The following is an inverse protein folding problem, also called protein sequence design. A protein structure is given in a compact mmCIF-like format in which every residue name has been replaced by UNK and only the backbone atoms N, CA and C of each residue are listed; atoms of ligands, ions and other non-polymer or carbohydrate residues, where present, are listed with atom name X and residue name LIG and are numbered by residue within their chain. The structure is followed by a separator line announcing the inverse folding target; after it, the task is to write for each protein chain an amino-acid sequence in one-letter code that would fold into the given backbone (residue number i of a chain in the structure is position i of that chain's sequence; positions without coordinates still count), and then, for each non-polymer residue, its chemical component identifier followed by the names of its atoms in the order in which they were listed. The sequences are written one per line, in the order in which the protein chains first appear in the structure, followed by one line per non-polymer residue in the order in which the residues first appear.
data_IF_372661907366
#
_entry.id   IF_372661907366
#
_cell.length_a   1.000
_cell.length_b   1.000
_cell.length_c   1.000
_cell.angle_alpha   90.00
_cell.angle_beta   90.00
_cell.angle_gamma   90.00
#
_symmetry.space_group_name_H-M   'P 1'
#
loop_
_entity.id
_entity.type
_entity.pdbx_description
1 polymer ?
#
# COMPACT_ATOMS: atom_id res chain seq x y z
N UNK A 1 -8.23 -4.87 13.79
CA UNK A 1 -7.25 -5.60 14.09
C UNK A 1 -6.80 -6.64 13.75
N UNK A 2 -5.79 -7.40 14.23
CA UNK A 2 -5.56 -8.62 13.89
C UNK A 2 -6.27 -10.10 13.76
N UNK A 3 -7.68 -9.74 14.80
CA UNK A 3 -8.61 -10.28 14.93
C UNK A 3 -9.70 -10.17 14.06
N UNK A 4 -10.01 -9.25 14.10
CA UNK A 4 -10.75 -8.11 12.53
C UNK A 4 -10.53 -8.89 11.38
N UNK A 5 -9.03 -9.43 11.29
CA UNK A 5 -8.12 -9.67 9.96
C UNK A 5 -9.05 -11.61 9.93
N UNK A 6 -8.39 -12.04 10.83
CA UNK A 6 -8.53 -13.16 11.08
C UNK A 6 -9.79 -13.84 10.91
N UNK A 7 -10.83 -13.31 11.92
CA UNK A 7 -12.33 -13.35 11.46
C UNK A 7 -12.78 -13.45 9.68
N UNK A 8 -12.26 -12.78 8.82
CA UNK A 8 -12.66 -12.80 7.53
C UNK A 8 -11.96 -13.66 7.19
N UNK A 9 -10.16 -13.75 7.31
CA UNK A 9 -9.66 -15.32 6.97
C UNK A 9 -10.64 -17.11 7.26
N UNK A 10 -11.32 -16.76 8.15
CA UNK A 10 -12.17 -17.85 8.91
C UNK A 10 -13.44 -18.08 8.05
N UNK A 11 -13.74 -16.94 7.61
CA UNK A 11 -14.78 -17.29 6.38
C UNK A 11 -14.77 -17.73 5.09
N UNK A 12 -13.73 -17.49 4.33
CA UNK A 12 -13.29 -18.25 3.63
C UNK A 12 -12.74 -19.66 3.74
N UNK A 13 -14.20 -20.58 3.07
CA UNK A 13 -13.65 -21.82 2.54
C UNK A 13 -12.94 -21.49 0.83
N UNK A 14 -11.85 -22.47 0.51
CA UNK A 14 -11.27 -22.27 -1.14
C UNK A 14 -9.97 -23.17 -0.57
N UNK A 15 -9.37 -23.11 -1.85
CA UNK A 15 -7.98 -24.39 -1.77
C UNK A 15 -7.12 -23.33 -2.79
N UNK A 16 -5.82 -23.46 -2.63
CA UNK A 16 -4.64 -22.90 -3.28
C UNK A 16 -4.38 -23.40 -4.48
N UNK A 17 -4.11 -22.97 -5.81
CA UNK A 17 -4.18 -23.29 -6.79
C UNK A 17 -2.60 -22.86 -6.95
N UNK A 18 -1.30 -23.83 -7.73
CA UNK A 18 -0.08 -23.04 -8.24
C UNK A 18 -0.78 -22.77 -9.87
N UNK A 19 -0.85 -20.89 -10.47
CA UNK A 19 -0.41 -20.96 -11.41
C UNK A 19 0.23 -20.21 -11.90
N UNK A 20 0.40 -20.16 -13.07
CA UNK A 20 1.83 -19.93 -14.15
C UNK A 20 1.39 -18.24 -14.22
N UNK A 21 2.82 -17.60 -13.69
CA UNK A 21 2.82 -16.07 -14.01
C UNK A 21 4.37 -15.58 -14.98
N UNK A 22 4.03 -15.87 -16.23
CA UNK A 22 5.35 -15.70 -17.09
C UNK A 22 6.19 -16.96 -16.88
N UNK A 23 7.27 -16.87 -16.50
CA UNK A 23 8.54 -18.17 -16.25
C UNK A 23 8.35 -18.65 -14.44
N UNK A 24 7.25 -18.00 -14.16
CA UNK A 24 7.74 -18.10 -12.30
C UNK A 24 6.26 -18.76 -11.87
N UNK A 25 6.06 -19.64 -11.10
CA UNK A 25 4.57 -19.73 -10.21
C UNK A 25 4.36 -18.68 -9.10
N UNK A 26 2.86 -18.59 -8.84
CA UNK A 26 2.59 -17.89 -7.72
C UNK A 26 1.21 -19.36 -7.00
N UNK A 27 1.19 -18.91 -5.92
CA UNK A 27 -0.02 -19.60 -5.38
C UNK A 27 -1.36 -18.40 -5.58
N UNK A 28 -2.50 -19.07 -5.77
CA UNK A 28 -3.89 -18.31 -6.39
C UNK A 28 -4.60 -18.84 -5.23
N UNK A 29 -5.39 -18.60 -4.93
CA UNK A 29 -6.58 -18.67 -3.43
C UNK A 29 -7.86 -18.69 -4.34
N UNK A 30 -8.41 -20.08 -4.75
CA UNK A 30 -9.68 -20.04 -5.20
C UNK A 30 -10.97 -20.42 -4.71
N UNK A 31 -11.83 -19.60 -4.75
CA UNK A 31 -12.56 -19.78 -3.88
C UNK A 31 -13.56 -20.80 -3.95
N UNK A 32 -14.23 -21.85 -3.24
CA UNK A 32 -15.06 -22.87 -3.46
C UNK A 32 -16.38 -22.44 -3.78
N UNK A 33 -16.98 -21.18 -3.24
CA UNK A 33 -18.42 -20.44 -4.00
C UNK A 33 -17.96 -19.23 -4.30
N UNK A 34 -18.48 -18.60 -5.70
CA UNK A 34 -17.79 -16.97 -6.05
C UNK A 34 -18.89 -16.27 -5.55
N UNK A 35 -19.20 -15.86 -4.17
CA UNK A 35 -20.56 -15.03 -3.68
C UNK A 35 -19.08 -13.43 -3.25
N UNK A 36 -19.75 -12.67 -3.02
CA UNK A 36 -19.19 -11.68 -3.08
C UNK A 36 -17.96 -11.11 -1.33
N UNK A 37 -18.67 -11.95 -0.57
CA UNK A 37 -17.84 -12.47 0.65
C UNK A 37 -16.65 -12.94 0.39
N UNK A 38 -15.82 -13.47 -0.87
CA UNK A 38 -15.07 -13.89 -1.23
C UNK A 38 -13.78 -12.18 -1.31
N UNK A 39 -14.28 -11.36 -1.96
CA UNK A 39 -13.85 -10.01 -2.20
C UNK A 39 -12.82 -9.39 -1.18
N UNK A 40 -13.95 -9.60 0.27
CA UNK A 40 -13.18 -9.22 1.63
C UNK A 40 -12.04 -9.91 2.29
N UNK A 41 -12.17 -11.45 2.09
CA UNK A 41 -11.03 -12.33 2.28
C UNK A 41 -9.76 -12.16 1.34
N UNK A 42 -9.91 -12.16 0.17
CA UNK A 42 -8.61 -11.27 -0.83
C UNK A 42 -8.05 -10.14 0.07
N UNK A 43 -9.15 -9.47 0.11
CA UNK A 43 -8.35 -7.91 1.38
C UNK A 43 -8.08 -8.23 2.35
N UNK A 44 -8.57 -9.35 2.86
CA UNK A 44 -7.72 -9.72 4.43
C UNK A 44 -6.52 -10.70 4.65
N UNK A 45 -6.31 -11.53 3.31
CA UNK A 45 -5.05 -11.99 2.71
C UNK A 45 -3.88 -11.03 2.88
N UNK A 46 -4.62 -10.58 1.48
CA UNK A 46 -3.25 -9.28 1.24
C UNK A 46 -2.66 -8.45 2.77
N UNK A 47 -4.08 -8.13 3.45
CA UNK A 47 -3.35 -7.41 4.22
C UNK A 47 -2.95 -8.35 5.77
N UNK A 48 -3.03 -10.02 5.62
CA UNK A 48 -1.89 -10.74 6.32
C UNK A 48 -1.00 -10.52 5.80
N UNK A 49 -0.66 -10.91 4.81
CA UNK A 49 0.82 -11.10 4.35
C UNK A 49 1.48 -9.78 4.34
N UNK A 50 1.04 -8.70 4.44
CA UNK A 50 1.84 -7.27 4.49
C UNK A 50 1.95 -7.14 6.10
N UNK A 51 1.25 -8.16 7.29
CA UNK A 51 1.26 -7.75 8.59
C UNK A 51 2.44 -8.73 8.65
N UNK A 52 2.52 -9.90 8.11
CA UNK A 52 3.34 -10.93 8.41
C UNK A 52 4.58 -10.21 8.21
N UNK A 53 4.64 -10.35 6.47
CA UNK A 53 6.20 -9.74 6.24
C UNK A 53 6.74 -8.37 6.92
N UNK A 54 5.80 -8.12 8.05
CA UNK A 54 6.21 -6.83 9.31
C UNK A 54 7.14 -5.94 8.60
N UNK A 55 8.53 -5.08 9.03
CA UNK A 55 9.11 -4.32 8.34
C UNK A 55 9.81 -4.49 6.74
N UNK A 56 9.64 -6.36 6.49
CA UNK A 56 10.15 -5.91 5.46
C UNK A 56 8.80 -5.55 3.76
N UNK A 57 8.08 -5.25 4.65
CA UNK A 57 6.79 -5.10 3.26
C UNK A 57 7.35 -3.71 3.20
N UNK A 58 7.36 -3.27 2.32
CA UNK A 58 7.22 -2.14 1.70
C UNK A 58 6.58 -0.66 1.93
N UNK A 59 5.91 -1.65 2.43
CA UNK A 59 4.79 -0.12 3.20
C UNK A 59 4.80 1.18 4.18
N UNK A 60 4.58 2.47 3.29
CA UNK A 60 5.16 3.51 4.07
C UNK A 60 4.07 4.59 4.12
N UNK A 61 4.22 5.12 5.36
CA UNK A 61 3.11 6.77 5.46
C UNK A 61 3.80 7.61 4.67
N UNK A 62 3.10 8.41 4.08
CA UNK A 62 3.20 9.64 3.59
C UNK A 62 3.98 10.77 4.57
N UNK A 63 5.01 11.36 3.80
CA UNK A 63 5.59 12.41 4.27
C UNK A 63 5.18 13.44 4.67
N UNK A 64 3.85 13.97 3.85
CA UNK A 64 3.05 15.23 4.50
C UNK A 64 2.19 14.48 5.53
N UNK A 65 2.34 15.23 7.00
CA UNK A 65 1.86 15.29 8.32
C UNK A 65 0.11 14.94 8.28
N UNK A 66 -0.51 15.62 7.68
CA UNK A 66 -2.06 16.18 7.33
C UNK A 66 -2.27 14.74 5.95
N UNK A 67 -1.63 13.90 6.04
CA UNK A 67 -1.94 12.92 4.64
C UNK A 67 -2.08 11.66 5.91
N UNK A 68 -3.05 11.43 6.00
CA UNK A 68 -2.99 9.86 6.26
C UNK A 68 -2.73 7.96 5.74
N UNK A 69 -2.54 8.77 4.30
CA UNK A 69 -2.46 7.55 3.25
C UNK A 69 -0.92 6.83 4.34
N UNK A 70 -1.10 5.66 3.60
CA UNK A 70 0.05 4.58 3.56
C UNK A 70 0.15 4.33 2.04
N UNK A 71 1.38 3.98 1.86
CA UNK A 71 1.13 3.23 0.05
C UNK A 71 2.31 2.28 0.16
N UNK A 72 2.34 1.24 -0.65
CA UNK A 72 3.42 0.28 -1.33
C UNK A 72 4.55 0.96 -2.11
N UNK A 73 5.85 0.94 -1.61
CA UNK A 73 6.49 1.84 -2.61
C UNK A 73 7.24 0.51 -3.47
N UNK A 74 6.87 0.86 -4.26
CA UNK A 74 6.83 0.47 -5.81
C UNK A 74 7.96 0.65 -6.35
N UNK A 75 8.84 2.03 -5.92
CA UNK A 75 10.34 2.61 -6.43
C UNK A 75 11.30 1.88 -6.58
N UNK A 76 11.95 1.60 -7.50
CA UNK A 76 13.15 0.93 -7.89
C UNK A 76 14.28 1.15 -6.64
N UNK A 77 14.12 2.79 -6.00
CA UNK A 77 15.07 2.92 -5.20
C UNK A 77 14.51 2.56 -3.81
N UNK A 78 12.95 2.11 -3.19
CA UNK A 78 12.38 1.79 -2.09
C UNK A 78 12.78 3.43 -1.39
N UNK A 79 13.00 4.63 -2.30
CA UNK A 79 12.52 5.53 -1.47
C UNK A 79 11.73 7.05 -1.43
N UNK A 80 10.88 6.42 -2.20
CA UNK A 80 9.58 7.04 -2.04
C UNK A 80 8.50 7.69 -0.86
N UNK A 81 9.10 8.93 -0.70
CA UNK A 81 8.52 9.84 0.22
C UNK A 81 6.82 10.35 0.46
N UNK A 82 6.36 10.03 -1.15
CA UNK A 82 4.71 10.58 -1.17
C UNK A 82 4.10 9.28 -1.42
N UNK A 83 2.66 9.59 -1.30
CA UNK A 83 1.41 8.75 -1.16
C UNK A 83 1.15 8.77 -2.82
N UNK A 84 1.09 9.64 -3.63
CA UNK A 84 1.59 9.75 -5.26
C UNK A 84 1.94 11.17 -5.54
N UNK A 85 2.33 11.42 -6.63
CA UNK A 85 3.16 12.38 -7.23
C UNK A 85 1.96 13.40 -7.17
N UNK A 86 1.28 13.35 -7.75
CA UNK A 86 -0.11 14.47 -8.26
C UNK A 86 -0.44 15.26 -6.90
N UNK A 87 -0.45 14.18 -6.06
CA UNK A 87 -1.19 14.78 -4.52
C UNK A 87 -0.31 15.14 -4.17
N UNK A 88 0.50 14.33 -2.80
CA UNK A 88 1.21 15.05 -1.74
C UNK A 88 2.65 15.27 -2.18
N UNK A 89 3.37 14.80 -3.41
CA UNK A 89 4.34 15.13 -4.24
C UNK A 89 4.46 17.02 -4.77
N UNK A 90 3.51 16.94 -5.32
CA UNK A 90 2.72 18.19 -6.19
C UNK A 90 2.56 19.21 -4.54
N UNK A 91 2.04 19.12 -3.89
CA UNK A 91 2.14 19.93 -2.56
C UNK A 91 3.29 20.27 -1.64
N UNK A 92 4.01 19.38 -1.86
CA UNK A 92 5.67 19.47 -1.08
C UNK A 92 6.02 20.30 -2.12
N UNK A 93 6.68 20.28 -3.50
CA UNK A 93 7.11 21.46 -4.21
C UNK A 93 6.81 22.40 -4.84
N UNK A 94 5.02 22.56 -4.29
CA UNK A 94 4.72 23.81 -4.34
C UNK A 94 5.12 24.68 -3.39
N UNK A 95 4.62 24.09 -1.94
CA UNK A 95 5.24 24.71 -0.67
C UNK A 95 6.34 25.26 -1.08
N UNK A 96 7.30 24.45 -1.57
CA UNK A 96 8.82 24.54 -1.40
C UNK A 96 9.32 25.91 -2.15
N UNK A 97 8.63 25.85 -3.57
CA UNK A 97 8.67 26.91 -4.55
C UNK A 97 8.00 28.10 -3.38
N UNK A 98 7.47 28.35 -3.31
CA UNK A 98 6.23 29.57 -2.17
C UNK A 98 7.64 29.82 -1.36
N UNK A 99 8.12 29.26 -0.28
CA UNK A 99 9.11 29.28 0.49
C UNK A 99 10.59 29.98 -0.02
N UNK A 100 10.82 29.28 -1.12
CA UNK A 100 12.13 30.33 -1.93
C UNK A 100 11.96 31.81 -2.20
N UNK A 101 10.55 32.02 -2.89
CA UNK A 101 10.12 33.22 -3.43
C UNK A 101 9.88 34.19 -2.72
N UNK A 102 9.39 33.56 -1.38
CA UNK A 102 9.28 34.60 0.19
C UNK A 102 10.78 34.76 0.49
N UNK A 103 11.52 33.75 0.81
CA UNK A 103 13.16 34.44 0.56
C UNK A 103 14.16 35.47 -0.07
N UNK A 104 13.28 34.82 -1.61
CA UNK A 104 14.14 36.00 -2.46
C UNK A 104 13.31 37.19 -2.33
N UNK A 105 12.01 37.52 -1.92
CA UNK A 105 11.54 38.77 -1.92
C UNK A 105 11.56 39.59 -0.43
N UNK A 106 12.58 39.07 0.05
CA UNK A 106 12.37 39.63 1.64
C UNK A 106 14.53 39.22 1.80
N UNK A 107 14.94 40.35 1.07
CA UNK A 107 16.67 39.87 0.78
C UNK A 107 17.00 40.33 2.31
N UNK A 108 18.08 40.19 3.00
CA UNK A 108 18.69 41.06 4.35
C UNK A 108 19.12 41.92 3.92
#
# INVERSE_FOLDING_TARGET
TVEAVNELLRVTEGHDELVPLGREWTLRLIAREQRPEWLLAAVARSAAELIAEGSAAPLRKCANPRCPLFFYDTSRTGRRRWCSMGACGNRSKVASFARRRARDRHPA
#
